data_IF_710362868634
#
_entry.id   IF_710362868634
#
_cell.length_a   1.000
_cell.length_b   1.000
_cell.length_c   1.000
_cell.angle_alpha   90.00
_cell.angle_beta   90.00
_cell.angle_gamma   90.00
#
_symmetry.space_group_name_H-M   'P 1'
#
loop_
_entity.id
_entity.type
_entity.pdbx_description
1 polymer ?
#
# COMPACT_ATOMS: atom_id res chain seq x y z
N UNK A 1 7.06 -3.13 8.54
CA UNK A 1 7.77 -2.87 7.48
C UNK A 1 7.01 -1.38 6.83
N UNK A 2 7.89 -0.46 6.32
CA UNK A 2 7.60 0.86 6.13
C UNK A 2 7.80 0.88 4.40
N UNK A 3 7.38 1.62 3.88
CA UNK A 3 7.33 1.98 2.25
C UNK A 3 8.87 1.82 1.98
N UNK A 4 9.47 2.74 2.62
CA UNK A 4 10.47 2.60 1.84
C UNK A 4 11.86 1.15 1.90
N UNK A 5 11.72 0.66 3.31
CA UNK A 5 11.72 -0.96 2.92
C UNK A 5 11.15 -2.32 1.80
N UNK A 6 10.13 -1.88 1.33
CA UNK A 6 8.76 -2.34 0.25
C UNK A 6 9.53 -2.18 -0.94
N UNK A 7 10.16 -0.13 -1.05
CA UNK A 7 10.74 0.12 -2.34
C UNK A 7 12.26 -0.34 -2.22
N UNK A 8 13.42 -0.83 -1.54
CA UNK A 8 14.56 -1.52 -1.47
C UNK A 8 14.20 -3.01 -1.89
N UNK A 9 13.55 -3.49 -1.19
CA UNK A 9 13.44 -4.92 -1.56
C UNK A 9 12.99 -4.84 -2.77
N UNK A 10 11.90 -3.85 -3.64
CA UNK A 10 11.47 -4.14 -4.63
C UNK A 10 12.74 -3.87 -6.08
N UNK A 11 13.34 -2.86 -5.32
CA UNK A 11 14.41 -2.13 -6.40
C UNK A 11 14.08 -1.06 -7.26
N UNK A 12 12.62 -0.32 -6.67
CA UNK A 12 11.96 0.14 -7.16
C UNK A 12 12.34 2.26 -6.38
N UNK A 13 12.82 3.35 -7.23
CA UNK A 13 13.04 4.56 -6.78
C UNK A 13 11.00 4.93 -6.32
N UNK A 14 11.42 5.73 -5.50
CA UNK A 14 10.59 6.29 -4.53
C UNK A 14 10.15 7.62 -5.04
N UNK A 15 9.30 7.73 -5.14
CA UNK A 15 8.38 9.39 -5.58
C UNK A 15 7.70 10.27 -4.62
N UNK A 16 8.48 11.38 -3.82
CA UNK A 16 7.86 12.25 -2.84
C UNK A 16 6.92 13.18 -3.15
N UNK A 17 5.58 13.07 -3.61
CA UNK A 17 4.62 14.05 -3.90
C UNK A 17 3.96 14.75 -3.05
N UNK A 18 4.25 15.85 -3.27
CA UNK A 18 2.76 16.62 -2.27
C UNK A 18 1.46 16.43 -2.31
N UNK A 19 0.36 16.43 -1.22
CA UNK A 19 -0.98 15.17 -1.68
C UNK A 19 -1.50 15.95 -2.64
N UNK A 20 -1.73 17.93 -2.41
CA UNK A 20 -2.33 18.32 -3.03
C UNK A 20 -2.38 18.59 -4.31
N UNK A 21 -0.39 18.06 -5.10
CA UNK A 21 -0.43 18.10 -6.26
C UNK A 21 -1.26 16.68 -6.80
N UNK A 22 -0.81 15.98 -6.14
CA UNK A 22 -1.55 14.36 -6.82
C UNK A 22 -2.93 14.69 -6.87
N UNK A 23 -3.53 15.04 -5.91
CA UNK A 23 -4.97 15.07 -6.03
C UNK A 23 -5.57 15.80 -7.11
N UNK A 24 -5.01 17.34 -7.40
CA UNK A 24 -5.01 18.05 -8.70
C UNK A 24 -4.96 17.06 -9.73
N UNK A 25 -3.64 16.38 -9.80
CA UNK A 25 -3.60 15.57 -11.12
C UNK A 25 -4.43 14.31 -11.34
N UNK A 26 -4.86 13.70 -10.38
CA UNK A 26 -5.65 12.54 -10.14
C UNK A 26 -7.26 13.18 -10.68
N UNK A 27 -7.88 14.17 -9.85
CA UNK A 27 -8.77 15.47 -10.19
C UNK A 27 -9.11 15.25 -11.99
N UNK A 28 -7.98 16.03 -12.23
CA UNK A 28 -7.97 16.31 -14.15
C UNK A 28 -7.99 15.21 -14.85
N UNK A 29 -7.52 14.33 -14.53
CA UNK A 29 -6.91 12.54 -15.38
C UNK A 29 -8.47 11.77 -14.91
N UNK A 30 -9.51 11.99 -14.45
CA UNK A 30 -10.48 11.41 -13.67
C UNK A 30 -11.68 12.32 -14.88
N UNK A 31 -11.49 13.55 -14.81
CA UNK A 31 -12.25 14.46 -15.70
C UNK A 31 -11.87 14.07 -17.02
N UNK A 32 -10.94 14.03 -17.50
CA UNK A 32 -10.41 13.35 -18.91
C UNK A 32 -11.08 11.83 -19.04
N UNK A 33 -11.09 10.94 -18.33
CA UNK A 33 -11.57 9.62 -18.33
C UNK A 33 -10.70 8.69 -18.63
N UNK A 34 -9.35 9.26 -18.19
CA UNK A 34 -8.08 8.51 -18.55
C UNK A 34 -7.68 7.48 -17.15
N UNK A 35 -8.10 7.84 -15.94
CA UNK A 35 -8.07 6.62 -15.08
C UNK A 35 -9.26 6.54 -14.03
N UNK A 36 -9.76 5.63 -13.54
CA UNK A 36 -10.80 4.97 -12.42
C UNK A 36 -9.97 5.86 -11.09
N UNK A 37 -9.52 6.30 -10.85
CA UNK A 37 -8.80 6.90 -9.41
C UNK A 37 -9.03 8.19 -9.56
N UNK A 38 -9.88 8.78 -8.57
CA UNK A 38 -9.83 10.34 -8.13
C UNK A 38 -9.15 10.42 -7.19
N UNK A 39 -9.46 11.96 -6.89
CA UNK A 39 -8.66 12.69 -5.65
C UNK A 39 -8.72 11.91 -4.51
N UNK A 40 -9.63 11.17 -3.72
CA UNK A 40 -10.17 10.54 -3.00
C UNK A 40 -9.08 9.21 -2.88
N UNK A 41 -8.34 9.09 -3.74
CA UNK A 41 -7.45 7.89 -3.83
C UNK A 41 -5.98 8.38 -2.57
N UNK A 42 -5.97 9.39 -2.49
CA UNK A 42 -4.50 10.54 -1.80
C UNK A 42 -4.63 10.23 -0.72
N UNK A 43 -6.25 10.18 0.14
CA UNK A 43 -6.07 9.94 1.73
C UNK A 43 -5.70 7.93 1.63
N UNK A 44 -6.45 7.44 1.15
CA UNK A 44 -6.10 6.44 1.38
C UNK A 44 -4.63 6.23 1.06
N UNK A 45 -3.36 6.90 0.09
CA UNK A 45 -2.02 6.37 0.54
C UNK A 45 -1.65 7.17 1.42
N UNK A 46 -2.30 8.12 2.28
CA UNK A 46 -1.48 8.78 2.96
C UNK A 46 -1.94 8.19 4.58
N UNK A 47 -3.12 7.72 4.84
CA UNK A 47 -3.24 7.30 5.85
C UNK A 47 -3.17 5.88 5.84
N UNK A 48 -3.49 5.06 4.68
CA UNK A 48 -3.32 3.62 4.41
C UNK A 48 -3.88 3.02 5.52
N UNK A 49 -5.38 2.80 5.74
CA UNK A 49 -5.83 2.06 6.40
C UNK A 49 -5.58 0.63 6.67
N UNK A 50 -5.39 0.26 7.47
CA UNK A 50 -5.24 -1.30 7.61
C UNK A 50 -6.30 -2.57 8.35
N UNK A 51 -6.53 -3.43 8.34
CA UNK A 51 -7.63 -4.19 9.44
C UNK A 51 -6.55 -4.73 10.63
N UNK A 52 -7.03 -4.38 11.55
CA UNK A 52 -6.59 -4.86 13.10
C UNK A 52 -6.45 -6.05 12.77
N UNK A 53 -5.22 -6.92 13.34
CA UNK A 53 -5.22 -8.53 13.49
C UNK A 53 -5.57 -8.72 14.96
N UNK A 54 -5.84 -8.00 15.68
CA UNK A 54 -6.11 -8.09 17.02
C UNK A 54 -6.45 -9.65 17.36
N UNK A 55 -8.03 -9.23 17.12
CA UNK A 55 -8.93 -10.39 17.26
C UNK A 55 -8.45 -11.97 16.41
N UNK A 56 -8.43 -11.79 15.49
CA UNK A 56 -7.68 -12.70 14.57
C UNK A 56 -6.34 -13.89 15.51
N UNK A 57 -5.76 -12.95 16.44
CA UNK A 57 -4.60 -13.41 17.36
C UNK A 57 -5.35 -13.80 18.48
N UNK A 58 -6.02 -12.74 19.53
CA UNK A 58 -6.38 -12.95 20.54
C UNK A 58 -7.69 -14.01 20.73
N UNK A 59 -8.55 -13.81 19.61
CA UNK A 59 -10.23 -14.43 20.08
C UNK A 59 -9.76 -15.49 18.73
N UNK A 60 -9.68 -15.48 17.92
CA UNK A 60 -9.69 -16.57 17.08
C UNK A 60 -8.46 -17.76 16.58
N UNK A 61 -7.80 -17.54 17.76
CA UNK A 61 -6.35 -18.49 17.98
C UNK A 61 -5.78 -18.35 16.53
N UNK A 62 -5.21 -17.78 15.93
CA UNK A 62 -4.36 -16.97 14.54
C UNK A 62 -3.00 -17.34 15.00
N UNK A 63 -2.26 -18.55 14.84
CA UNK A 63 -0.62 -17.98 15.07
C UNK A 63 -0.25 -17.42 13.78
N UNK A 64 0.41 -16.42 13.32
CA UNK A 64 1.34 -16.40 11.79
C UNK A 64 2.28 -17.18 11.58
N UNK A 65 2.56 -17.80 10.78
CA UNK A 65 3.48 -18.67 10.25
C UNK A 65 4.91 -18.11 9.88
N UNK A 66 4.60 -16.68 9.61
CA UNK A 66 5.36 -15.97 8.93
C UNK A 66 5.59 -14.54 9.43
N UNK A 67 6.31 -14.08 9.70
CA UNK A 67 6.54 -12.40 10.00
C UNK A 67 5.82 -11.68 8.06
N UNK A 68 5.61 -10.21 8.91
CA UNK A 68 5.53 -9.74 7.60
C UNK A 68 6.32 -9.62 6.48
N UNK A 69 7.53 -9.30 6.57
CA UNK A 69 8.47 -9.48 5.96
C UNK A 69 9.36 -10.88 5.29
N UNK A 70 8.84 -12.25 6.35
CA UNK A 70 8.77 -13.39 5.36
C UNK A 70 7.63 -13.29 4.23
N UNK A 71 6.53 -13.07 4.54
CA UNK A 71 5.57 -13.17 3.63
C UNK A 71 5.47 -12.18 2.62
N UNK A 72 6.04 -10.73 2.53
CA UNK A 72 6.51 -10.11 1.13
C UNK A 72 7.31 -10.84 0.57
N UNK A 73 8.58 -11.12 1.47
CA UNK A 73 9.82 -12.11 0.22
C UNK A 73 9.15 -13.21 -0.45
N UNK A 74 8.47 -14.29 -0.05
CA UNK A 74 6.92 -15.36 -0.10
C UNK A 74 6.90 -14.80 -1.53
N UNK A 75 5.78 -13.44 -1.26
CA UNK A 75 5.04 -12.87 -2.05
C UNK A 75 5.83 -12.95 -3.81
N UNK A 76 6.95 -12.04 -3.14
CA UNK A 76 7.99 -11.28 -4.44
C UNK A 76 8.18 -12.74 -5.42
N UNK A 77 8.54 -14.57 -4.49
CA UNK A 77 9.30 -15.66 -5.13
C UNK A 77 7.90 -16.20 -5.88
N UNK A 78 6.57 -16.33 -5.12
CA UNK A 78 5.86 -16.76 -6.36
C UNK A 78 5.31 -15.89 -7.35
N UNK A 79 5.48 -14.46 -7.52
CA UNK A 79 5.34 -13.81 -8.19
C UNK A 79 5.97 -13.89 -9.37
N UNK A 80 7.30 -14.39 -9.58
CA UNK A 80 8.04 -14.91 -10.83
C UNK A 80 7.49 -15.84 -11.45
#
# INVERSE_FOLDING_TARGET
>A
MKITEIAELLGKPMLWLPPGLLSAILRCLRWLGMTRYGPEQVDFLRYRPVLSNEKLKTELGYTPRKTTVQVFEYFLNQRK
#
